data_IF_298237666354
#
_entry.id   IF_298237666354
#
_cell.length_a   1.000
_cell.length_b   1.000
_cell.length_c   1.000
_cell.angle_alpha   90.00
_cell.angle_beta   90.00
_cell.angle_gamma   90.00
#
_symmetry.space_group_name_H-M   'P 1'
#
loop_
_entity.id
_entity.type
_entity.pdbx_description
1 polymer ?
#
# COMPACT_ATOMS: atom_id res chain seq x y z
N UNK A 1 8.38 113.50 36.49
CA UNK A 1 8.74 112.05 37.23
C UNK A 1 8.10 111.17 36.39
N UNK A 2 7.30 110.88 35.74
CA UNK A 2 6.35 109.85 35.00
C UNK A 2 6.90 109.63 33.50
N UNK A 3 7.28 110.97 32.76
CA UNK A 3 7.43 110.63 31.40
C UNK A 3 9.16 110.14 31.16
N UNK A 4 9.52 110.00 32.37
CA UNK A 4 10.92 109.19 32.20
C UNK A 4 11.09 107.92 32.39
N UNK A 5 9.86 107.04 32.89
CA UNK A 5 9.87 105.79 32.73
C UNK A 5 8.82 105.25 31.98
N UNK A 6 8.20 106.13 31.93
CA UNK A 6 7.51 105.62 29.93
C UNK A 6 7.86 105.70 28.68
N UNK A 7 8.60 106.49 28.21
CA UNK A 7 9.54 106.52 27.68
C UNK A 7 10.12 104.93 26.86
N UNK A 8 10.86 104.78 27.86
CA UNK A 8 11.82 103.12 27.60
C UNK A 8 11.13 102.33 27.52
N UNK A 9 9.56 101.98 28.33
CA UNK A 9 8.83 100.96 28.10
C UNK A 9 8.10 101.13 26.92
N UNK A 10 7.95 102.04 26.13
CA UNK A 10 7.11 102.59 25.46
C UNK A 10 8.01 101.79 23.43
N UNK A 11 9.73 102.28 24.10
CA UNK A 11 10.21 101.55 22.82
C UNK A 11 10.24 100.25 23.18
N UNK A 12 10.40 99.75 24.24
CA UNK A 12 10.78 98.33 24.28
C UNK A 12 9.10 97.42 24.12
N UNK A 13 8.24 98.19 24.03
CA UNK A 13 6.63 97.70 23.60
C UNK A 13 6.62 97.44 22.28
N UNK A 14 7.35 98.84 21.15
CA UNK A 14 7.26 99.11 19.62
C UNK A 14 8.52 98.10 19.36
N UNK A 15 9.28 97.97 19.82
CA UNK A 15 10.30 96.90 19.55
C UNK A 15 9.95 95.22 19.36
N UNK A 16 9.25 95.18 20.70
CA UNK A 16 8.56 93.98 20.55
C UNK A 16 7.58 93.79 19.74
N UNK A 17 6.59 94.54 19.35
CA UNK A 17 5.57 94.39 18.42
C UNK A 17 5.72 94.24 17.00
N UNK A 18 7.32 94.93 16.93
CA UNK A 18 7.87 94.94 15.07
C UNK A 18 8.27 93.38 14.83
N UNK A 19 9.21 92.97 16.00
CA UNK A 19 9.61 91.69 15.84
C UNK A 19 8.67 90.73 16.26
N UNK A 20 7.49 90.86 16.67
CA UNK A 20 6.39 90.02 16.93
C UNK A 20 6.06 89.73 15.22
N UNK A 21 5.38 90.79 14.66
CA UNK A 21 5.53 91.22 13.13
C UNK A 21 5.76 90.46 12.34
N UNK A 22 7.11 90.87 12.21
CA UNK A 22 8.59 89.91 11.71
C UNK A 22 8.31 88.53 11.32
N UNK A 23 7.99 87.56 13.10
CA UNK A 23 7.73 86.50 13.10
C UNK A 23 6.74 86.33 12.47
N UNK A 24 5.59 86.56 12.65
CA UNK A 24 3.97 86.39 12.19
C UNK A 24 3.97 86.28 11.00
N UNK A 25 4.73 87.33 10.20
CA UNK A 25 5.27 86.99 8.59
C UNK A 25 5.59 85.71 8.04
N UNK A 26 6.58 85.84 8.60
CA UNK A 26 7.57 84.50 8.34
C UNK A 26 6.47 82.97 8.30
N UNK A 27 5.88 82.94 9.71
CA UNK A 27 4.99 81.81 9.71
C UNK A 27 3.65 82.53 8.72
N UNK A 28 2.78 83.30 8.47
CA UNK A 28 2.17 83.30 7.01
C UNK A 28 2.73 82.85 5.81
N UNK A 29 4.02 83.18 5.94
CA UNK A 29 4.50 82.47 4.41
C UNK A 29 4.70 80.92 4.35
N UNK A 30 4.80 80.69 5.58
CA UNK A 30 5.57 79.20 5.42
C UNK A 30 4.48 78.31 6.38
N UNK A 31 2.79 78.84 6.00
CA UNK A 31 1.81 77.98 6.95
C UNK A 31 1.63 76.72 6.56
N UNK A 32 2.23 75.52 5.70
CA UNK A 32 1.82 74.64 5.88
C UNK A 32 2.58 73.75 6.56
N UNK A 33 3.91 74.58 6.78
CA UNK A 33 4.60 73.81 8.31
C UNK A 33 4.04 73.95 9.50
N UNK A 34 3.78 75.35 9.84
CA UNK A 34 3.90 75.76 11.11
C UNK A 34 2.33 75.92 11.60
N UNK A 35 1.40 75.29 10.59
CA UNK A 35 -0.08 75.32 10.88
C UNK A 35 -0.72 74.15 12.20
N UNK A 36 0.53 72.94 12.10
CA UNK A 36 0.25 71.99 13.19
C UNK A 36 0.93 71.95 14.17
N UNK A 37 1.96 73.57 14.52
CA UNK A 37 2.87 73.37 15.90
C UNK A 37 1.58 73.64 16.88
N UNK A 38 1.70 73.08 18.11
CA UNK A 38 0.92 73.43 19.04
C UNK A 38 1.14 74.96 19.76
N UNK A 39 1.73 75.71 19.52
CA UNK A 39 2.13 77.09 19.47
C UNK A 39 1.18 77.92 18.78
N UNK A 40 0.98 77.51 17.64
CA UNK A 40 0.56 78.79 16.42
C UNK A 40 -1.32 78.31 16.49
N UNK A 41 -1.98 76.79 16.69
CA UNK A 41 -2.76 76.44 16.28
C UNK A 41 -4.03 77.83 16.45
N UNK A 42 -3.80 78.11 18.21
CA UNK A 42 -4.95 78.88 18.53
C UNK A 42 -5.19 80.04 18.18
N UNK A 43 -3.85 80.65 17.83
CA UNK A 43 -3.92 81.99 16.59
C UNK A 43 -4.23 81.78 15.13
N UNK A 44 -4.45 80.67 14.67
CA UNK A 44 -4.78 80.48 13.20
C UNK A 44 -5.47 81.16 12.50
N UNK A 45 -6.89 81.92 12.94
CA UNK A 45 -7.70 82.94 12.70
C UNK A 45 -7.23 84.24 12.44
N UNK A 46 -5.81 84.51 13.36
CA UNK A 46 -5.43 85.53 13.47
C UNK A 46 -4.42 85.82 12.25
N UNK A 47 -3.39 84.49 12.51
CA UNK A 47 -2.09 84.52 11.76
C UNK A 47 -2.80 84.34 9.78
N UNK A 48 -4.10 83.52 9.68
CA UNK A 48 -4.60 83.83 8.17
C UNK A 48 -6.39 84.05 8.50
N UNK A 49 -6.42 84.33 7.61
CA UNK A 49 -8.11 85.21 7.50
C UNK A 49 -8.83 84.82 7.41
N UNK A 50 -8.61 83.52 6.44
CA UNK A 50 -8.95 82.57 5.70
C UNK A 50 -9.46 81.07 6.17
N UNK A 51 -8.95 80.90 7.37
CA UNK A 51 -8.97 79.65 8.01
C UNK A 51 -9.85 79.77 9.49
N UNK A 52 -10.22 79.38 9.73
CA UNK A 52 -11.19 79.01 11.53
C UNK A 52 -10.04 78.44 12.11
N UNK A 53 -9.97 78.80 13.56
CA UNK A 53 -8.82 78.26 14.45
C UNK A 53 -10.10 76.37 14.69
N UNK A 54 -10.67 76.52 14.60
CA UNK A 54 -11.35 74.93 14.59
C UNK A 54 -11.11 74.64 13.60
N UNK A 55 -11.66 74.89 12.08
CA UNK A 55 -11.06 73.81 10.92
C UNK A 55 -9.85 73.33 11.07
N UNK A 56 -9.29 74.55 11.51
CA UNK A 56 -7.46 74.11 11.26
C UNK A 56 -7.35 72.96 12.63
N UNK A 57 -7.41 73.17 13.43
CA UNK A 57 -7.35 72.32 14.62
C UNK A 57 -7.70 71.02 14.41
N UNK A 58 -9.15 70.68 13.92
CA UNK A 58 -9.54 69.53 13.17
C UNK A 58 -9.03 68.87 12.17
N UNK A 59 -8.21 69.76 11.00
CA UNK A 59 -7.33 68.94 10.09
C UNK A 59 -6.43 68.51 10.41
N UNK A 60 -5.68 69.13 11.91
CA UNK A 60 -4.57 68.76 12.04
C UNK A 60 -4.23 67.45 13.01
N UNK A 61 -6.16 67.30 14.27
CA UNK A 61 -6.26 66.54 14.65
C UNK A 61 -6.42 65.17 14.00
N UNK A 62 -6.98 64.97 12.72
CA UNK A 62 -6.77 64.37 11.64
C UNK A 62 -6.15 63.87 11.31
N UNK A 63 -4.98 64.61 11.01
CA UNK A 63 -3.79 64.22 10.23
C UNK A 63 -2.69 63.13 11.29
N UNK A 64 -2.73 64.19 12.61
CA UNK A 64 -2.28 62.93 13.70
C UNK A 64 -3.02 61.93 13.96
N UNK A 65 -4.46 61.93 14.04
CA UNK A 65 -5.44 60.79 13.77
C UNK A 65 -4.97 59.75 13.23
N UNK A 66 -4.66 59.89 11.93
CA UNK A 66 -4.31 59.15 10.62
C UNK A 66 -2.44 58.72 11.10
N UNK A 67 -1.89 59.02 11.63
CA UNK A 67 -0.46 58.27 11.74
C UNK A 67 -0.64 57.27 13.12
N UNK A 68 -1.36 57.61 14.03
CA UNK A 68 -1.46 57.27 14.93
C UNK A 68 -2.37 55.87 14.60
N UNK A 69 -3.25 55.79 14.06
CA UNK A 69 -4.12 54.80 13.25
C UNK A 69 -3.20 53.87 12.36
N UNK A 70 -2.51 54.21 11.99
CA UNK A 70 -1.76 53.61 10.50
C UNK A 70 -0.44 52.81 11.37
N UNK A 71 -0.09 53.17 12.74
CA UNK A 71 0.72 52.64 13.86
C UNK A 71 0.07 51.22 13.93
N UNK A 72 -1.04 51.33 14.70
CA UNK A 72 -1.84 50.52 15.07
C UNK A 72 -2.60 49.12 14.02
N UNK A 73 -2.83 50.47 12.44
CA UNK A 73 -3.03 48.93 11.85
C UNK A 73 -1.99 48.30 11.39
N UNK A 74 -0.35 48.86 11.06
CA UNK A 74 0.72 47.79 10.95
C UNK A 74 1.40 47.33 12.19
N UNK A 75 0.99 47.53 13.56
CA UNK A 75 1.05 46.57 14.72
C UNK A 75 -0.16 44.90 14.48
N UNK A 76 -1.20 45.54 14.24
CA UNK A 76 -2.23 44.66 13.86
C UNK A 76 -1.92 43.56 13.20
N UNK A 77 -1.54 43.85 11.81
CA UNK A 77 -1.00 43.52 10.88
C UNK A 77 0.50 42.45 10.96
N UNK A 78 1.17 43.07 11.86
CA UNK A 78 2.33 42.39 11.62
C UNK A 78 1.98 41.17 12.91
N UNK A 79 0.81 40.66 13.61
CA UNK A 79 0.41 40.01 14.64
C UNK A 79 -0.09 39.08 13.66
N UNK A 80 -1.01 39.32 12.59
CA UNK A 80 -1.88 38.52 12.14
C UNK A 80 -0.87 38.09 10.57
N UNK A 81 0.16 38.92 10.47
CA UNK A 81 1.50 38.19 9.80
C UNK A 81 2.28 36.95 10.57
N UNK A 82 2.49 37.16 11.39
CA UNK A 82 2.68 35.81 12.12
C UNK A 82 1.84 34.79 12.85
N UNK A 83 0.53 35.23 13.03
CA UNK A 83 -0.59 34.17 13.27
C UNK A 83 -0.18 33.20 12.22
N UNK A 84 -0.31 33.90 10.98
CA UNK A 84 -0.60 33.15 9.69
C UNK A 84 0.53 31.96 9.09
N UNK A 85 1.95 32.83 9.24
CA UNK A 85 3.35 32.23 9.65
C UNK A 85 2.99 30.87 10.34
N UNK A 86 2.78 31.00 11.65
CA UNK A 86 3.05 30.00 12.47
C UNK A 86 1.74 28.90 12.22
N UNK A 87 0.35 28.90 11.67
CA UNK A 87 -0.33 28.43 11.21
C UNK A 87 0.09 27.35 9.64
N UNK A 88 0.88 28.32 8.94
CA UNK A 88 1.48 27.87 7.91
C UNK A 88 2.50 26.80 8.18
N UNK A 89 3.31 27.30 9.53
CA UNK A 89 4.67 26.10 9.52
C UNK A 89 4.02 25.04 10.26
N UNK A 90 2.43 24.98 10.92
CA UNK A 90 1.90 23.78 11.49
C UNK A 90 1.51 22.91 10.30
N UNK A 91 1.27 22.90 8.84
CA UNK A 91 0.28 22.67 8.51
C UNK A 91 1.35 21.47 7.69
N UNK A 92 2.73 22.02 7.76
CA UNK A 92 3.67 20.99 7.11
C UNK A 92 4.23 19.79 8.24
N UNK A 93 4.43 20.15 9.30
CA UNK A 93 4.34 18.67 10.00
C UNK A 93 3.42 17.57 9.88
N UNK A 94 1.81 18.25 10.13
CA UNK A 94 0.83 17.10 9.94
C UNK A 94 0.61 16.82 8.44
N UNK A 95 1.52 17.05 7.33
CA UNK A 95 1.60 16.62 5.84
C UNK A 95 2.53 15.87 5.90
N UNK A 96 3.59 15.55 6.77
CA UNK A 96 4.55 14.93 6.43
C UNK A 96 4.40 13.63 7.47
N UNK A 97 4.05 13.80 8.92
CA UNK A 97 2.95 12.40 9.68
C UNK A 97 1.94 12.25 8.80
N UNK A 98 1.39 12.84 8.01
CA UNK A 98 0.22 12.02 6.57
C UNK A 98 1.22 11.56 5.84
N UNK A 99 1.81 11.90 5.10
CA UNK A 99 3.36 10.89 4.65
C UNK A 99 3.88 9.62 5.03
N UNK A 100 4.42 9.96 6.13
CA UNK A 100 4.68 8.92 6.66
C UNK A 100 3.85 7.79 7.18
N UNK A 101 2.53 8.09 7.94
CA UNK A 101 1.68 7.00 7.90
C UNK A 101 1.29 6.45 6.69
N UNK A 102 0.99 6.98 5.35
CA UNK A 102 1.01 6.82 4.28
C UNK A 102 2.15 5.50 3.81
N UNK A 103 3.26 5.94 4.27
CA UNK A 103 4.67 5.30 3.73
C UNK A 103 4.56 3.93 4.24
N UNK A 104 3.94 4.04 5.85
CA UNK A 104 3.86 2.90 6.81
C UNK A 104 3.02 1.58 5.79
N UNK A 105 1.94 2.48 5.82
CA UNK A 105 0.90 1.39 5.51
C UNK A 105 0.71 1.05 3.76
N UNK A 106 1.79 1.89 2.63
CA UNK A 106 1.96 1.25 1.67
C UNK A 106 3.31 -0.13 1.71
N UNK A 107 4.16 0.02 2.52
CA UNK A 107 5.35 -0.73 3.02
C UNK A 107 4.33 -2.02 3.72
N UNK A 108 3.47 -1.50 4.84
CA UNK A 108 2.74 -3.34 5.09
C UNK A 108 2.36 -3.74 3.84
N UNK A 109 1.10 -2.88 2.89
CA UNK A 109 0.77 -3.81 2.06
C UNK A 109 1.54 -4.67 1.09
N UNK A 110 2.74 -3.81 0.87
CA UNK A 110 3.68 -3.98 0.05
C UNK A 110 4.24 -5.76 0.39
N UNK A 111 4.93 -5.34 1.55
CA UNK A 111 5.79 -6.81 2.44
C UNK A 111 4.21 -7.57 2.41
N UNK A 112 3.17 -7.94 2.53
CA UNK A 112 2.36 -8.90 2.60
C UNK A 112 2.09 -9.45 0.94
N UNK A 113 1.94 -8.54 0.24
CA UNK A 113 1.97 -9.10 -1.29
C UNK A 113 3.08 -9.52 -1.67
N UNK A 114 4.45 -9.43 -0.81
CA UNK A 114 5.63 -9.90 -1.01
C UNK A 114 5.54 -11.45 -0.45
N UNK A 115 5.05 -11.48 0.72
CA UNK A 115 5.09 -12.74 1.31
C UNK A 115 3.86 -13.70 0.58
N UNK A 116 2.74 -13.17 0.46
CA UNK A 116 1.85 -13.92 -0.01
C UNK A 116 1.96 -14.21 -1.40
N UNK A 117 2.73 -13.49 -2.24
CA UNK A 117 3.26 -13.69 -3.47
C UNK A 117 4.48 -15.27 -3.36
N UNK A 118 5.38 -15.35 -2.52
CA UNK A 118 6.28 -15.96 -1.92
C UNK A 118 5.50 -17.32 -1.79
N UNK A 119 4.12 -17.04 -1.11
CA UNK A 119 3.30 -18.63 -0.52
C UNK A 119 3.41 -19.07 -1.54
N UNK A 120 2.14 -17.99 -2.30
CA UNK A 120 1.66 -18.87 -4.10
C UNK A 120 2.27 -19.30 -4.42
N UNK A 121 3.64 -18.41 -5.02
CA UNK A 121 4.72 -19.44 -6.14
C UNK A 121 5.15 -20.59 -5.52
N UNK A 122 5.73 -20.47 -4.21
CA UNK A 122 6.63 -21.95 -3.19
C UNK A 122 5.33 -23.18 -3.56
N UNK A 123 3.82 -22.65 -3.17
CA UNK A 123 2.56 -23.68 -3.67
C UNK A 123 2.68 -24.69 -4.58
N UNK A 124 2.54 -23.28 -5.04
CA UNK A 124 2.74 -24.30 -6.79
C UNK A 124 4.24 -25.04 -7.12
N UNK A 125 5.40 -25.00 -6.88
CA UNK A 125 6.19 -25.50 -6.80
C UNK A 125 6.05 -26.77 -6.35
N UNK A 126 5.65 -26.36 -4.72
CA UNK A 126 5.44 -27.93 -3.90
C UNK A 126 4.27 -28.72 -4.40
N UNK A 127 3.10 -28.76 -4.97
CA UNK A 127 2.42 -29.17 -6.08
C UNK A 127 2.65 -29.89 -7.34
N UNK A 128 3.64 -29.23 -7.91
CA UNK A 128 4.22 -29.94 -9.04
C UNK A 128 4.94 -31.02 -8.93
N UNK A 129 5.70 -30.86 -7.30
CA UNK A 129 6.61 -31.88 -7.26
C UNK A 129 5.77 -33.27 -6.69
N UNK A 130 4.61 -33.01 -5.74
CA UNK A 130 3.48 -34.14 -5.90
C UNK A 130 2.77 -34.52 -6.57
N UNK A 131 2.61 -33.92 -7.85
CA UNK A 131 2.13 -34.50 -9.16
C UNK A 131 2.92 -35.35 -9.75
N UNK A 132 4.41 -34.67 -9.66
CA UNK A 132 5.56 -36.23 -10.31
C UNK A 132 5.75 -37.00 -9.87
N UNK A 133 5.81 -37.22 -8.72
CA UNK A 133 5.89 -38.07 -7.51
C UNK A 133 4.70 -39.40 -7.68
N UNK A 134 3.73 -38.53 -7.86
CA UNK A 134 2.23 -39.36 -8.21
C UNK A 134 2.14 -40.35 -9.82
N UNK A 135 2.97 -39.47 -10.30
CA UNK A 135 3.32 -40.21 -11.39
C UNK A 135 3.94 -40.59 -11.71
N UNK A 136 4.83 -41.18 -10.96
CA UNK A 136 6.24 -41.76 -11.32
C UNK A 136 5.44 -43.21 -10.52
N UNK A 137 4.81 -42.92 -9.13
CA UNK A 137 3.97 -44.14 -8.29
C UNK A 137 2.74 -45.11 -9.40
N UNK A 138 2.38 -44.05 -10.12
CA UNK A 138 1.24 -44.53 -11.69
C UNK A 138 2.10 -45.43 -12.35
N UNK A 139 3.18 -45.14 -12.76
CA UNK A 139 3.80 -45.55 -14.28
C UNK A 139 4.51 -46.82 -13.00
N UNK A 140 4.90 -47.12 -11.89
CA UNK A 140 5.55 -48.45 -11.13
C UNK A 140 4.40 -49.37 -11.21
N UNK A 141 3.16 -48.88 -10.63
CA UNK A 141 2.19 -49.39 -10.33
C UNK A 141 1.97 -50.26 -12.25
N UNK A 142 1.86 -49.45 -12.81
CA UNK A 142 1.04 -49.97 -14.43
C UNK A 142 2.27 -51.30 -14.43
N UNK A 143 3.44 -50.82 -14.66
CA UNK A 143 4.56 -51.12 -15.26
C UNK A 143 4.42 -52.85 -14.07
N UNK A 144 4.43 -52.82 -12.77
CA UNK A 144 4.26 -54.24 -11.82
C UNK A 144 3.52 -54.66 -11.93
N UNK A 145 2.01 -53.98 -12.73
CA UNK A 145 0.32 -55.35 -13.16
C UNK A 145 0.86 -55.84 -14.96
N UNK A 146 1.74 -55.03 -15.74
CA UNK A 146 2.03 -55.53 -17.17
C UNK A 146 3.09 -56.72 -16.15
N UNK A 147 4.03 -57.06 -15.45
CA UNK A 147 4.63 -58.02 -15.13
C UNK A 147 4.47 -58.97 -14.51
N UNK A 148 3.10 -58.63 -13.76
CA UNK A 148 2.78 -59.72 -12.64
C UNK A 148 1.56 -60.41 -14.21
N UNK A 149 1.23 -59.67 -14.67
CA UNK A 149 0.10 -60.61 -16.34
C UNK A 149 1.09 -61.09 -16.94
N UNK A 150 2.30 -60.57 -17.16
CA UNK A 150 2.84 -61.99 -18.03
C UNK A 150 3.58 -62.95 -16.98
N UNK A 151 3.81 -62.66 -15.86
CA UNK A 151 4.53 -63.87 -15.07
C UNK A 151 3.32 -64.89 -15.14
N UNK A 152 2.07 -64.33 -15.05
CA UNK A 152 0.55 -65.61 -14.46
C UNK A 152 0.22 -66.46 -15.84
N UNK A 153 0.95 -65.19 -17.27
CA UNK A 153 0.78 -65.99 -18.48
C UNK A 153 1.84 -66.87 -19.06
N UNK A 154 2.31 -67.12 -18.23
CA UNK A 154 3.93 -67.96 -18.42
C UNK A 154 3.33 -69.37 -17.27
N UNK A 155 2.82 -68.95 -16.15
CA UNK A 155 3.09 -70.24 -15.93
C UNK A 155 1.84 -71.08 -16.59
N UNK A 156 0.54 -70.21 -16.52
CA UNK A 156 -0.29 -71.36 -17.28
C UNK A 156 -0.02 -71.32 -18.86
N UNK A 157 0.99 -71.19 -19.30
CA UNK A 157 1.40 -71.80 -20.82
C UNK A 157 2.43 -73.07 -19.90
N UNK A 158 3.03 -72.90 -19.09
CA UNK A 158 3.62 -74.36 -18.86
C UNK A 158 2.75 -75.38 -18.02
N UNK A 159 1.71 -74.92 -17.50
CA UNK A 159 0.87 -76.09 -16.85
C UNK A 159 -0.31 -76.42 -17.86
N UNK A 160 -0.53 -75.55 -19.49
CA UNK A 160 -0.94 -75.96 -20.76
C UNK A 160 -0.18 -77.09 -21.20
N UNK A 161 1.09 -77.25 -21.18
CA UNK A 161 2.01 -77.66 -22.31
C UNK A 161 2.18 -79.46 -21.52
N UNK A 162 2.55 -79.23 -20.37
CA UNK A 162 2.13 -80.39 -18.76
C UNK A 162 1.03 -81.24 -19.24
N UNK A 163 -0.04 -80.48 -19.23
CA UNK A 163 -1.56 -81.12 -18.84
C UNK A 163 -2.00 -81.89 -20.52
N UNK A 164 -1.40 -81.10 -22.35
CA UNK A 164 -1.00 -81.56 -22.98
C UNK A 164 -0.45 -82.88 -22.76
N UNK A 165 0.78 -82.90 -22.45
CA UNK A 165 1.70 -84.45 -22.79
C UNK A 165 1.11 -85.10 -21.55
N UNK A 166 0.49 -84.93 -20.71
CA UNK A 166 -0.49 -86.02 -19.91
C UNK A 166 -1.82 -86.61 -20.51
N UNK A 167 -2.46 -85.61 -21.08
CA UNK A 167 -3.76 -85.60 -22.52
C UNK A 167 -3.45 -86.91 -23.14
N UNK A 168 -1.93 -86.47 -24.28
CA UNK A 168 -1.65 -87.20 -24.83
C UNK A 168 -1.27 -88.88 -24.44
N UNK A 169 -0.76 -89.32 -23.33
CA UNK A 169 -0.53 -90.18 -22.58
C UNK A 169 -1.97 -91.06 -22.26
N UNK A 170 -2.73 -90.26 -21.91
CA UNK A 170 -4.18 -90.89 -21.97
C UNK A 170 -4.79 -91.79 -22.81
N UNK A 171 -4.89 -90.31 -23.72
CA UNK A 171 -5.09 -91.15 -25.25
C UNK A 171 -4.36 -92.27 -25.41
N UNK A 172 -3.48 -92.33 -25.54
CA UNK A 172 -2.65 -93.34 -26.02
C UNK A 172 -2.71 -94.55 -24.99
N UNK A 173 -3.16 -94.70 -23.95
CA UNK A 173 -3.35 -95.43 -22.93
C UNK A 173 -4.75 -96.11 -22.95
N UNK A 174 -5.91 -94.90 -23.53
CA UNK A 174 -7.10 -95.79 -23.50
C UNK A 174 -7.35 -96.31 -24.43
N UNK A 175 -6.69 -96.01 -25.91
CA UNK A 175 -6.77 -96.57 -27.11
C UNK A 175 -6.28 -98.30 -27.10
N UNK A 176 -5.00 -98.68 -26.48
CA UNK A 176 -4.52 -99.93 -25.81
C UNK A 176 -5.42 -100.89 -24.94
N UNK A 177 -6.56 -100.00 -24.17
CA UNK A 177 -7.28 -100.65 -23.25
C UNK A 177 -8.52 -101.00 -23.97
N UNK A 178 -8.95 -100.53 -25.08
CA UNK A 178 -10.07 -100.34 -25.70
C UNK A 178 -9.90 -101.20 -26.47
N UNK A 179 -8.62 -102.26 -27.09
CA UNK A 179 -7.97 -103.03 -28.11
C UNK A 179 -8.19 -103.86 -27.28
N UNK A 180 -7.43 -104.18 -26.06
CA UNK A 180 -7.07 -105.54 -24.97
C UNK A 180 -8.87 -106.23 -24.89
N UNK A 181 -9.79 -104.74 -24.44
CA UNK A 181 -11.03 -105.19 -24.21
C UNK A 181 -12.02 -106.05 -25.28
N UNK A 182 -11.91 -105.78 -26.38
CA UNK A 182 -12.16 -105.78 -27.52
C UNK A 182 -11.33 -107.52 -27.74
N UNK A 183 -10.66 -107.92 -27.57
CA UNK A 183 -9.59 -109.26 -28.08
C UNK A 183 -10.35 -110.05 -27.07
N UNK A 184 -10.76 -109.48 -25.42
CA UNK A 184 -10.99 -110.51 -24.58
C UNK A 184 -12.57 -110.92 -24.68
N UNK A 185 -13.11 -110.73 -25.55
CA UNK A 185 -14.52 -110.95 -25.96
C UNK A 185 -14.47 -112.43 -26.81
N UNK A 186 -13.37 -112.76 -27.78
CA UNK A 186 -12.92 -114.14 -28.06
C UNK A 186 -12.28 -114.61 -27.27
N UNK A 187 -11.73 -114.84 -25.71
CA UNK A 187 -11.06 -115.72 -25.40
C UNK A 187 -11.11 -115.30 -23.70
N UNK A 188 -12.00 -116.08 -23.11
CA UNK A 188 -12.04 -116.14 -21.24
C UNK A 188 -11.33 -115.88 -20.75
N UNK A 189 -9.64 -116.21 -20.78
CA UNK A 189 -8.74 -116.18 -20.31
C UNK A 189 -8.12 -114.50 -20.24
N UNK A 190 -8.28 -114.47 -21.01
CA UNK A 190 -7.62 -112.51 -21.52
C UNK A 190 -8.55 -111.58 -20.61
N UNK A 191 -9.68 -111.56 -20.14
CA UNK A 191 -10.63 -110.99 -19.10
C UNK A 191 -10.18 -110.29 -18.26
N UNK A 192 -9.21 -111.62 -17.35
CA UNK A 192 -8.93 -111.39 -15.83
C UNK A 192 -7.81 -109.90 -15.96
N UNK A 193 -6.88 -110.57 -17.65
CA UNK A 193 -5.74 -109.06 -17.54
C UNK A 193 -6.17 -107.82 -17.61
N UNK A 194 -7.24 -107.69 -18.42
CA UNK A 194 -7.85 -106.57 -18.71
C UNK A 194 -8.71 -105.87 -17.83
N UNK A 195 -9.12 -106.72 -16.42
CA UNK A 195 -9.20 -105.98 -15.28
C UNK A 195 -8.42 -105.53 -14.22
N UNK A 196 -7.29 -106.46 -14.88
CA UNK A 196 -5.95 -106.06 -13.49
C UNK A 196 -5.94 -104.71 -14.34
N UNK A 197 -5.44 -104.91 -15.46
CA UNK A 197 -4.92 -103.66 -16.32
C UNK A 197 -5.53 -102.12 -15.58
N UNK A 198 -7.40 -102.66 -15.75
CA UNK A 198 -8.26 -101.23 -15.52
C UNK A 198 -7.67 -100.98 -13.91
N UNK A 199 -8.04 -101.47 -13.12
CA UNK A 199 -7.75 -101.68 -12.08
C UNK A 199 -6.53 -100.84 -11.79
N UNK A 200 -5.26 -100.81 -11.99
CA UNK A 200 -4.01 -100.51 -11.84
C UNK A 200 -3.74 -98.61 -12.70
N UNK A 201 -4.79 -98.59 -13.57
CA UNK A 201 -4.73 -97.74 -14.14
C UNK A 201 -6.00 -96.89 -13.58
N UNK A 202 -6.58 -96.93 -12.75
CA UNK A 202 -7.45 -96.21 -11.89
C UNK A 202 -6.84 -95.68 -10.59
N UNK A 203 -5.89 -96.74 -10.32
CA UNK A 203 -5.17 -96.09 -9.17
C UNK A 203 -4.07 -95.39 -9.55
N UNK A 204 -3.71 -94.81 -10.70
CA UNK A 204 -2.68 -94.63 -11.18
C UNK A 204 -3.30 -93.23 -11.83
N UNK A 205 -4.34 -92.83 -11.70
CA UNK A 205 -4.84 -91.62 -11.76
C UNK A 205 -5.35 -90.96 -13.16
N UNK A 206 -5.12 -92.05 -14.23
CA UNK A 206 -5.06 -92.08 -15.67
C UNK A 206 -6.88 -91.77 -16.06
N UNK A 207 -7.70 -92.83 -15.27
CA UNK A 207 -9.25 -92.85 -15.53
C UNK A 207 -9.33 -91.22 -14.50
#
# INVERSE_FOLDING_TARGET
MWLFFAMPLLAVFLMGAIHASESLDNVKRNWNEYRCNPFYIPFAGIIRSDVSTDENFQYCLNMFGQSIMSSFVDVILSLFKTLTASLTEMTGPLMDMRSMFSKMRNFMLSFAAQVFGKITNSTSSITYILIKIRDILKRFVGEGYIAAFLANTLIDSAVSFVMLCITIIKVFVYSLLAISFILALFQPEMLVLAIVLMSMLGQAGFL
#
